data_IF_369663139821
#
_entry.id   IF_369663139821
#
_cell.length_a   1.000
_cell.length_b   1.000
_cell.length_c   1.000
_cell.angle_alpha   90.00
_cell.angle_beta   90.00
_cell.angle_gamma   90.00
#
_symmetry.space_group_name_H-M   'P 1'
#
loop_
_entity.id
_entity.type
_entity.pdbx_description
1 polymer ?
#
# COMPACT_ATOMS: atom_id res chain seq x y z
N UNK A 1 -12.24 59.06 0.06
CA UNK A 1 -11.88 57.74 0.46
C UNK A 1 -12.65 57.00 1.16
N UNK A 2 -14.03 56.46 0.90
CA UNK A 2 -14.52 55.23 1.53
C UNK A 2 -14.58 53.69 0.92
N UNK A 3 -13.17 53.40 1.48
CA UNK A 3 -13.12 52.00 1.15
C UNK A 3 -13.67 50.96 2.74
N UNK A 4 -14.88 50.46 2.00
CA UNK A 4 -15.47 49.60 2.93
C UNK A 4 -14.47 48.35 2.42
N UNK A 5 -13.92 47.77 3.76
CA UNK A 5 -13.56 46.71 3.88
C UNK A 5 -14.50 45.57 3.89
N UNK A 6 -14.82 44.71 3.38
CA UNK A 6 -15.10 43.71 2.77
C UNK A 6 -16.03 42.88 4.49
N UNK A 7 -17.18 43.07 5.09
CA UNK A 7 -17.07 42.33 5.99
C UNK A 7 -17.44 40.56 6.13
N UNK A 8 -16.30 40.40 7.06
CA UNK A 8 -15.22 39.05 7.03
C UNK A 8 -16.70 37.84 7.27
N UNK A 9 -17.21 37.34 6.16
CA UNK A 9 -18.39 36.39 6.38
C UNK A 9 -17.84 35.51 7.17
N UNK A 10 -19.08 34.59 8.22
CA UNK A 10 -18.93 33.44 8.25
C UNK A 10 -18.77 32.79 7.57
N UNK A 11 -17.37 31.58 8.03
CA UNK A 11 -17.22 30.48 7.41
C UNK A 11 -17.25 29.32 7.99
N UNK A 12 -18.12 28.71 7.36
CA UNK A 12 -17.97 26.97 7.61
C UNK A 12 -17.53 25.98 6.63
N UNK A 13 -17.06 25.52 6.94
CA UNK A 13 -16.52 24.05 5.82
C UNK A 13 -16.69 22.70 5.96
N UNK A 14 -16.47 22.13 5.19
CA UNK A 14 -16.28 20.58 5.68
C UNK A 14 -14.84 20.17 5.18
N UNK A 15 -14.24 19.60 6.53
CA UNK A 15 -12.88 19.58 5.73
C UNK A 15 -12.91 17.66 5.58
N UNK A 16 -12.03 17.17 4.59
CA UNK A 16 -12.32 15.95 4.74
C UNK A 16 -11.02 15.37 3.70
N UNK A 17 -10.03 14.47 3.70
CA UNK A 17 -8.86 14.07 2.57
C UNK A 17 -9.47 13.67 1.50
N UNK A 18 -8.98 14.00 0.40
CA UNK A 18 -8.55 13.85 -0.89
C UNK A 18 -8.80 11.82 -1.25
N UNK A 19 -7.88 11.24 -0.53
CA UNK A 19 -8.03 10.20 -0.48
C UNK A 19 -7.68 9.27 0.62
N UNK A 20 -8.47 8.23 0.92
CA UNK A 20 -8.13 7.28 1.87
C UNK A 20 -8.25 6.05 1.46
N UNK A 21 -6.84 5.18 2.52
CA UNK A 21 -6.34 3.52 1.97
C UNK A 21 -7.29 3.04 2.81
N UNK A 22 -7.88 1.63 2.41
CA UNK A 22 -8.81 0.30 2.81
C UNK A 22 -8.22 -0.48 2.98
N UNK A 23 -7.03 -0.91 4.09
CA UNK A 23 -6.84 -2.49 3.87
C UNK A 23 -8.29 -3.29 4.15
N UNK A 24 -8.22 -4.32 2.79
CA UNK A 24 -9.01 -5.59 3.14
C UNK A 24 -9.32 -5.95 4.09
N UNK A 25 -10.59 -5.69 4.59
CA UNK A 25 -11.06 -6.66 6.02
C UNK A 25 -10.82 -6.02 7.29
N UNK A 26 -10.29 -4.84 6.82
CA UNK A 26 -10.09 -3.76 8.55
C UNK A 26 -11.09 -3.01 8.22
N UNK A 27 -11.23 -2.39 9.80
CA UNK A 27 -12.15 -1.38 9.70
C UNK A 27 -11.36 -0.10 9.35
N UNK A 28 -11.93 0.83 8.52
CA UNK A 28 -11.92 2.08 7.91
C UNK A 28 -12.29 3.50 8.35
N UNK A 29 -11.73 4.21 8.66
CA UNK A 29 -12.38 5.65 9.18
C UNK A 29 -12.04 6.66 8.00
N UNK A 30 -13.25 6.98 7.70
CA UNK A 30 -13.67 8.26 6.23
C UNK A 30 -13.98 9.44 7.57
N UNK A 31 -12.94 10.27 7.73
CA UNK A 31 -13.00 11.56 8.59
C UNK A 31 -13.77 12.76 7.97
N UNK A 32 -14.86 13.27 8.68
CA UNK A 32 -15.46 14.78 8.07
C UNK A 32 -15.57 15.63 9.47
N UNK A 33 -14.57 16.78 9.11
CA UNK A 33 -14.77 17.57 10.38
C UNK A 33 -15.30 19.18 9.69
N UNK A 34 -16.49 19.51 10.72
CA UNK A 34 -16.90 20.56 10.34
C UNK A 34 -15.92 21.61 10.95
N UNK A 35 -15.29 22.52 9.85
CA UNK A 35 -14.83 23.93 10.66
C UNK A 35 -15.76 24.94 11.07
N UNK A 36 -15.78 25.81 12.24
CA UNK A 36 -17.03 26.87 12.18
C UNK A 36 -16.00 28.03 12.83
N UNK A 37 -16.19 29.15 11.82
CA UNK A 37 -15.47 30.14 12.63
C UNK A 37 -16.02 30.90 14.00
N UNK A 38 -17.56 30.38 14.86
CA UNK A 38 -18.12 31.07 15.72
C UNK A 38 -18.64 32.40 15.86
N UNK A 39 -19.05 32.75 14.34
CA UNK A 39 -19.23 34.28 14.15
C UNK A 39 -21.28 34.06 13.70
N UNK A 40 -21.72 32.94 14.08
CA UNK A 40 -23.13 32.59 13.89
C UNK A 40 -23.05 31.71 14.77
N UNK A 41 -24.93 31.55 15.81
CA UNK A 41 -25.45 30.70 16.31
C UNK A 41 -25.94 29.95 15.34
N UNK A 42 -25.14 28.70 15.97
CA UNK A 42 -26.11 27.44 15.48
C UNK A 42 -27.62 27.44 16.42
N UNK A 43 -28.89 27.44 15.40
CA UNK A 43 -29.91 27.26 16.09
C UNK A 43 -30.70 25.86 16.24
N UNK A 44 -29.97 24.72 15.53
CA UNK A 44 -30.30 23.55 15.30
C UNK A 44 -29.14 22.50 15.65
N UNK A 45 -28.93 21.25 16.02
CA UNK A 45 -27.72 20.57 15.90
C UNK A 45 -27.19 20.20 14.41
N UNK A 46 -26.27 20.24 14.24
CA UNK A 46 -25.72 20.11 12.89
C UNK A 46 -26.06 18.31 12.18
N UNK A 47 -26.91 18.36 10.85
CA UNK A 47 -27.20 17.38 10.58
C UNK A 47 -25.99 16.93 9.26
N UNK A 48 -24.75 15.93 9.64
CA UNK A 48 -23.94 15.55 8.24
C UNK A 48 -24.53 14.06 8.27
N UNK A 49 -24.36 13.97 7.14
CA UNK A 49 -24.97 12.99 5.40
C UNK A 49 -23.95 12.74 4.84
N UNK A 50 -23.67 11.25 4.27
CA UNK A 50 -22.79 10.89 3.56
C UNK A 50 -23.81 10.61 2.24
N UNK A 51 -22.68 10.72 1.14
CA UNK A 51 -23.28 10.69 -0.16
C UNK A 51 -21.93 9.48 -0.66
N UNK A 52 -22.25 8.48 -1.30
CA UNK A 52 -21.20 7.30 -2.30
C UNK A 52 -21.67 7.94 -3.58
N UNK A 53 -20.83 7.69 -4.08
CA UNK A 53 -20.71 7.76 -5.85
C UNK A 53 -22.63 8.43 -6.36
N UNK A 54 -22.83 9.76 -5.50
CA UNK A 54 -24.11 9.87 -6.04
C UNK A 54 -25.61 9.73 -5.21
N UNK A 55 -25.14 8.70 -4.69
CA UNK A 55 -26.08 8.14 -3.70
C UNK A 55 -26.12 8.49 -2.20
N UNK A 56 -26.99 8.85 -1.80
CA UNK A 56 -26.98 8.94 -0.08
C UNK A 56 -27.19 7.97 0.41
N UNK A 57 -26.28 7.63 1.81
CA UNK A 57 -25.96 6.44 2.34
C UNK A 57 -27.05 6.27 3.33
N UNK A 58 -27.91 5.07 3.75
CA UNK A 58 -28.85 4.63 4.05
C UNK A 58 -28.16 4.70 5.64
N UNK A 59 -28.18 5.55 6.78
CA UNK A 59 -27.65 5.76 8.08
C UNK A 59 -28.28 4.36 8.67
N UNK A 60 -28.31 3.26 8.63
CA UNK A 60 -29.00 2.54 8.76
C UNK A 60 -28.41 0.96 8.92
N UNK A 61 -27.24 0.61 8.13
CA UNK A 61 -26.74 -0.31 8.17
C UNK A 61 -25.64 -0.49 9.39
N UNK A 62 -26.02 -1.86 9.43
CA UNK A 62 -24.95 -2.39 10.69
C UNK A 62 -23.37 -2.47 10.75
N UNK A 63 -22.71 -1.41 9.50
CA UNK A 63 -21.54 -1.38 9.06
C UNK A 63 -20.87 -0.01 9.05
N UNK A 64 -21.56 1.13 9.80
CA UNK A 64 -21.26 2.65 9.23
C UNK A 64 -21.83 2.55 11.41
N UNK A 65 -20.18 3.04 12.45
CA UNK A 65 -20.31 3.56 13.14
C UNK A 65 -20.44 4.94 13.00
N UNK A 66 -21.61 5.69 13.44
CA UNK A 66 -21.13 7.52 14.08
C UNK A 66 -20.28 7.95 15.38
N UNK A 67 -19.05 8.21 15.08
CA UNK A 67 -18.37 9.29 15.66
C UNK A 67 -19.02 10.93 15.98
N UNK A 68 -18.91 10.85 17.38
CA UNK A 68 -18.83 12.20 17.53
C UNK A 68 -18.68 13.62 16.52
N UNK A 69 -18.04 13.47 16.06
CA UNK A 69 -17.60 14.31 14.49
C UNK A 69 -18.24 13.87 13.82
N UNK A 70 -19.42 12.95 13.82
CA UNK A 70 -20.05 12.51 12.35
C UNK A 70 -19.18 11.59 11.31
N UNK A 71 -17.89 11.95 10.96
CA UNK A 71 -17.23 10.68 10.44
C UNK A 71 -17.97 9.30 10.85
N UNK A 72 -17.87 8.70 9.62
CA UNK A 72 -17.85 7.55 9.26
C UNK A 72 -16.97 5.96 9.29
N UNK A 73 -17.39 5.19 10.20
CA UNK A 73 -16.04 4.12 10.61
C UNK A 73 -16.71 2.63 9.43
N UNK A 74 -16.00 2.22 8.57
CA UNK A 74 -16.74 0.96 7.72
C UNK A 74 -15.70 0.42 8.35
N UNK A 75 -16.83 -1.17 8.83
CA UNK A 75 -16.49 -2.36 9.36
C UNK A 75 -16.05 -3.30 8.43
N UNK A 76 -14.75 -3.94 8.91
CA UNK A 76 -14.42 -4.96 7.34
C UNK A 76 -14.98 -4.76 6.15
N UNK A 77 -13.93 -3.61 5.58
CA UNK A 77 -14.24 -3.19 3.91
C UNK A 77 -13.89 -4.37 3.04
N UNK A 78 -14.76 -4.06 1.96
CA UNK A 78 -14.53 -4.88 0.77
C UNK A 78 -14.75 -4.17 -0.24
N UNK A 79 -14.18 -5.25 -1.55
CA UNK A 79 -14.03 -4.38 -2.49
C UNK A 79 -14.87 -3.46 -3.54
N UNK A 80 -16.34 -3.56 -3.23
CA UNK A 80 -17.39 -2.89 -3.24
C UNK A 80 -17.40 -1.67 -2.29
N UNK A 81 -16.77 -1.31 -1.33
CA UNK A 81 -17.15 -0.18 -0.47
C UNK A 81 -15.81 1.08 -1.17
N UNK A 82 -15.44 0.35 -2.31
CA UNK A 82 -14.10 1.81 -2.82
C UNK A 82 -14.89 2.15 -3.54
N UNK A 83 -14.65 3.64 -3.98
CA UNK A 83 -15.76 4.79 -4.45
C UNK A 83 -15.15 6.38 -3.81
N UNK A 84 -16.39 7.06 -4.71
CA UNK A 84 -16.34 8.42 -3.87
C UNK A 84 -17.31 8.84 -2.91
N UNK A 85 -16.39 9.45 -1.77
CA UNK A 85 -17.41 9.43 -0.68
C UNK A 85 -17.28 11.36 -0.34
N UNK A 86 -18.81 11.81 -0.63
CA UNK A 86 -18.87 13.56 0.03
C UNK A 86 -19.40 13.17 1.25
N UNK A 87 -18.96 14.59 2.12
CA UNK A 87 -19.64 14.53 3.72
C UNK A 87 -20.49 16.10 3.04
N UNK A 88 -21.61 15.61 3.82
CA UNK A 88 -22.66 16.70 3.50
C UNK A 88 -23.35 17.20 4.70
N UNK A 89 -23.69 18.59 4.88
CA UNK A 89 -23.94 18.88 6.28
C UNK A 89 -25.55 20.18 5.96
N UNK A 90 -26.00 20.34 6.89
CA UNK A 90 -27.08 20.80 7.26
C UNK A 90 -27.39 21.48 8.45
N UNK A 91 -27.38 22.76 7.98
CA UNK A 91 -27.36 23.53 9.94
C UNK A 91 -28.30 24.25 9.62
N UNK A 92 -28.69 25.41 10.38
CA UNK A 92 -29.75 26.70 10.44
C UNK A 92 -28.96 27.33 11.26
N UNK A 93 -28.38 28.60 10.99
CA UNK A 93 -27.91 29.68 11.76
C UNK A 93 -28.97 30.78 12.17
N UNK A 94 -28.75 31.61 13.38
CA UNK A 94 -29.49 33.21 13.30
C UNK A 94 -29.31 33.83 12.14
N UNK A 95 -28.07 34.39 11.97
CA UNK A 95 -28.07 35.07 10.72
C UNK A 95 -28.29 34.57 8.96
N UNK A 96 -28.12 33.47 8.80
CA UNK A 96 -28.36 32.83 7.52
C UNK A 96 -29.52 32.03 7.29
N UNK A 97 -30.10 31.94 8.14
CA UNK A 97 -31.54 30.65 8.27
C UNK A 97 -31.08 29.55 7.89
N UNK A 98 -31.64 28.27 6.78
CA UNK A 98 -31.15 27.31 6.65
C UNK A 98 -29.84 27.08 5.83
N UNK A 99 -29.18 26.34 5.57
CA UNK A 99 -28.38 26.24 4.54
C UNK A 99 -27.70 24.99 4.35
N UNK A 100 -27.34 24.60 3.52
CA UNK A 100 -26.41 23.14 3.19
C UNK A 100 -24.91 23.63 2.82
N UNK A 101 -24.07 22.60 3.34
CA UNK A 101 -22.35 22.54 2.94
C UNK A 101 -22.58 21.04 2.05
N UNK A 102 -21.41 21.22 1.00
CA UNK A 102 -20.70 20.12 0.88
C UNK A 102 -19.32 20.19 1.26
N UNK A 103 -18.30 19.23 1.40
CA UNK A 103 -17.10 18.84 1.74
C UNK A 103 -16.88 18.62 0.18
N UNK A 104 -15.25 18.13 0.28
CA UNK A 104 -14.61 17.72 -0.57
C UNK A 104 -15.02 15.86 -0.94
N UNK A 105 -14.36 15.49 -2.34
CA UNK A 105 -14.70 14.27 -2.59
C UNK A 105 -13.48 13.35 -1.76
N UNK A 106 -13.76 12.47 -0.93
CA UNK A 106 -12.99 11.28 -0.92
C UNK A 106 -12.65 10.31 -1.21
N UNK A 107 -11.87 10.03 -2.15
CA UNK A 107 -11.75 8.53 -2.98
C UNK A 107 -11.36 7.20 -1.77
N UNK A 108 -11.72 6.45 -1.29
CA UNK A 108 -11.91 5.21 -0.89
C UNK A 108 -11.45 4.41 -1.58
N UNK A 109 -9.97 3.99 -1.39
CA UNK A 109 -8.95 3.29 -2.34
C UNK A 109 -9.05 1.74 -1.36
N UNK A 110 -10.05 0.98 -1.75
CA UNK A 110 -9.50 -0.87 -1.06
C UNK A 110 -8.43 -1.56 -1.36
N UNK A 111 -7.69 -2.13 -0.87
CA UNK A 111 -6.86 -2.95 -1.55
C UNK A 111 -6.06 -3.81 -0.57
N UNK A 112 -5.55 -5.24 -1.21
CA UNK A 112 -4.86 -6.16 -0.13
C UNK A 112 -3.38 -5.70 0.10
N UNK A 113 -2.98 -6.83 0.39
CA UNK A 113 -1.29 -7.01 0.87
C UNK A 113 -0.31 -6.72 -0.39
N UNK A 114 0.37 -5.70 -0.49
CA UNK A 114 1.54 -6.13 -1.33
C UNK A 114 2.03 -6.85 -1.65
N UNK A 115 2.39 -7.80 -2.53
CA UNK A 115 3.35 -9.05 -2.49
C UNK A 115 4.67 -8.51 -3.04
N UNK A 116 5.94 -9.56 -2.55
CA UNK A 116 6.69 -9.76 -3.59
C UNK A 116 7.38 -11.23 -4.15
N UNK A 117 6.69 -11.02 -5.33
CA UNK A 117 7.10 -12.75 -5.39
C UNK A 117 8.70 -12.81 -6.45
N UNK A 118 9.39 -14.10 -6.32
CA UNK A 118 10.68 -14.71 -6.97
C UNK A 118 9.73 -15.15 -7.91
N UNK A 119 10.07 -14.53 -9.93
CA UNK A 119 9.60 -15.38 -11.11
C UNK A 119 10.51 -15.55 -12.03
N UNK A 120 10.17 -16.24 -12.88
CA UNK A 120 11.27 -17.03 -13.83
C UNK A 120 12.24 -18.14 -13.49
N UNK A 121 12.69 -18.98 -14.25
CA UNK A 121 13.59 -20.06 -14.17
C UNK A 121 14.87 -19.87 -13.39
N UNK A 122 15.29 -19.83 -11.82
CA UNK A 122 16.23 -19.77 -11.00
C UNK A 122 16.08 -18.39 -10.23
N UNK A 123 14.60 -17.90 -10.25
CA UNK A 123 14.21 -16.65 -9.20
C UNK A 123 15.01 -15.35 -9.77
N UNK A 124 15.19 -15.00 -11.17
CA UNK A 124 15.83 -13.88 -11.61
C UNK A 124 14.92 -12.65 -11.84
N UNK A 125 13.70 -12.97 -11.63
CA UNK A 125 12.80 -11.66 -11.41
C UNK A 125 12.26 -11.46 -10.28
N UNK A 126 12.04 -10.23 -9.89
CA UNK A 126 11.55 -9.58 -8.63
C UNK A 126 10.11 -9.37 -9.23
N UNK A 127 9.19 -9.62 -8.81
CA UNK A 127 7.60 -9.51 -9.12
C UNK A 127 7.02 -8.47 -8.18
N UNK A 128 6.55 -6.62 -8.06
CA UNK A 128 5.85 -6.68 -7.16
C UNK A 128 4.45 -6.82 -7.67
N UNK A 129 3.51 -7.36 -6.58
CA UNK A 129 1.90 -6.96 -7.07
C UNK A 129 1.12 -6.30 -5.95
N UNK A 130 -0.01 -5.93 -6.54
CA UNK A 130 -1.21 -5.61 -5.10
C UNK A 130 -2.45 -5.54 -6.60
N UNK A 131 -3.73 -5.98 -5.45
CA UNK A 131 -4.88 -5.77 -6.01
C UNK A 131 -5.78 -5.00 -5.40
N UNK A 132 -6.50 -4.34 -5.95
CA UNK A 132 -7.04 -2.55 -5.72
C UNK A 132 -8.57 -2.73 -6.28
N UNK A 133 -9.54 -2.08 -5.32
CA UNK A 133 -10.45 -1.25 -5.84
C UNK A 133 -10.19 -0.75 -7.27
N UNK A 134 -11.24 -0.50 -8.09
CA UNK A 134 -10.23 -0.20 -9.61
C UNK A 134 -10.70 1.86 -9.29
N UNK A 135 -9.66 2.00 -9.69
CA UNK A 135 -9.51 3.75 -9.95
C UNK A 135 -8.19 3.96 -11.38
N UNK A 136 -9.17 4.79 -12.14
CA UNK A 136 -8.25 5.21 -13.24
C UNK A 136 -7.02 5.81 -13.22
N UNK A 137 -6.94 6.37 -12.04
CA UNK A 137 -5.91 7.54 -11.40
C UNK A 137 -4.75 6.83 -10.47
N UNK A 138 -4.69 5.25 -10.68
CA UNK A 138 -4.06 4.46 -9.81
C UNK A 138 -2.46 4.19 -10.23
N UNK A 139 -1.37 4.38 -9.93
CA UNK A 139 -0.27 3.72 -10.28
C UNK A 139 1.02 3.05 -9.44
N UNK A 140 1.28 1.86 -9.88
CA UNK A 140 1.98 0.81 -9.08
C UNK A 140 3.79 1.33 -9.48
N UNK A 141 4.42 1.56 -8.41
CA UNK A 141 6.01 2.31 -8.70
C UNK A 141 6.66 1.16 -8.00
N UNK A 142 8.14 0.26 -8.93
CA UNK A 142 8.64 -0.32 -8.32
C UNK A 142 10.27 0.36 -8.40
N UNK A 143 10.77 0.78 -7.33
CA UNK A 143 12.21 1.45 -7.31
C UNK A 143 13.11 0.50 -6.27
N UNK A 144 14.37 0.60 -7.06
CA UNK A 144 15.32 0.19 -6.33
C UNK A 144 16.84 1.11 -5.92
N UNK A 145 17.03 1.03 -4.51
CA UNK A 145 17.88 1.67 -3.74
C UNK A 145 17.58 3.49 -4.14
N UNK A 146 15.98 3.48 -3.81
CA UNK A 146 15.48 5.17 -4.43
C UNK A 146 14.60 5.02 -5.37
N UNK A 147 15.29 4.84 -6.34
CA UNK A 147 15.12 5.00 -8.21
C UNK A 147 14.12 4.25 -8.39
N UNK A 148 12.92 5.31 -9.36
CA UNK A 148 12.59 4.18 -9.93
C UNK A 148 12.59 3.49 -11.05
N UNK A 149 12.73 2.33 -11.29
CA UNK A 149 12.90 1.72 -12.21
C UNK A 149 11.81 0.62 -13.13
N UNK A 150 10.49 1.18 -12.60
CA UNK A 150 9.61 0.45 -13.47
C UNK A 150 8.33 0.90 -12.77
N UNK A 151 6.98 1.24 -13.88
CA UNK A 151 5.89 2.11 -13.42
C UNK A 151 5.02 1.00 -14.39
N UNK A 152 3.88 1.06 -13.54
CA UNK A 152 2.45 0.08 -13.68
C UNK A 152 1.00 0.37 -13.77
N UNK A 153 0.21 0.91 -14.66
CA UNK A 153 -1.06 1.27 -14.51
C UNK A 153 -2.14 0.58 -14.96
N UNK A 154 -3.32 0.83 -13.80
CA UNK A 154 -4.29 -0.13 -13.96
C UNK A 154 -4.43 -0.78 -15.41
N UNK A 155 -4.81 -1.96 -16.04
CA UNK A 155 -5.20 -2.38 -17.11
C UNK A 155 -6.75 -2.26 -17.40
N UNK A 156 -6.99 -1.70 -18.80
CA UNK A 156 -8.00 -1.72 -18.93
C UNK A 156 -8.93 -3.03 -18.75
N UNK A 157 -9.15 -4.16 -18.97
CA UNK A 157 -9.47 -4.97 -18.32
C UNK A 157 -9.80 -5.07 -16.49
N UNK A 158 -11.18 -5.62 -16.36
CA UNK A 158 -11.31 -5.38 -15.47
C UNK A 158 -11.75 -6.70 -14.62
N UNK A 159 -11.58 -7.42 -13.65
CA UNK A 159 -12.00 -8.79 -12.84
C UNK A 159 -13.74 -8.43 -12.78
N UNK A 160 -14.15 -9.41 -12.71
CA UNK A 160 -15.74 -9.69 -12.72
C UNK A 160 -16.06 -8.92 -11.21
N UNK A 161 -15.41 -9.15 -10.38
CA UNK A 161 -15.58 -8.06 -9.00
C UNK A 161 -15.39 -6.78 -8.83
N UNK A 162 -15.07 -6.14 -10.24
CA UNK A 162 -14.90 -4.59 -9.74
C UNK A 162 -13.08 -4.47 -9.09
N UNK A 163 -12.47 -5.52 -9.18
CA UNK A 163 -10.96 -4.72 -8.83
C UNK A 163 -10.25 -4.89 -10.40
N UNK A 164 -8.89 -4.30 -9.63
CA UNK A 164 -7.83 -4.19 -10.55
C UNK A 164 -6.24 -4.81 -10.10
N UNK A 165 -5.45 -5.53 -10.31
CA UNK A 165 -4.41 -6.00 -10.16
C UNK A 165 -3.35 -5.37 -11.44
N UNK A 166 -2.08 -4.71 -10.02
CA UNK A 166 -1.24 -3.94 -10.84
C UNK A 166 -0.37 -4.43 -10.28
N UNK A 167 0.41 -5.25 -11.46
CA UNK A 167 2.15 -5.52 -10.85
C UNK A 167 3.29 -4.89 -11.90
N UNK A 168 4.31 -4.88 -11.26
CA UNK A 168 5.53 -4.19 -11.82
C UNK A 168 6.75 -5.71 -11.30
N UNK A 169 7.53 -5.42 -12.63
CA UNK A 169 8.23 -6.40 -12.86
C UNK A 169 10.25 -6.06 -12.79
N UNK A 170 10.83 -6.53 -12.51
CA UNK A 170 12.53 -6.39 -12.76
C UNK A 170 13.37 -6.97 -12.49
N UNK A 171 14.30 -7.61 -13.30
CA UNK A 171 15.67 -7.95 -12.75
C UNK A 171 16.00 -8.01 -11.32
N UNK A 172 16.11 -9.05 -11.29
CA UNK A 172 16.54 -9.53 -9.06
C UNK A 172 18.39 -9.59 -9.48
N UNK A 173 18.76 -8.38 -9.04
CA UNK A 173 20.50 -8.12 -9.60
C UNK A 173 20.88 -8.02 -8.39
N UNK A 174 22.07 -8.77 -7.74
CA UNK A 174 22.53 -8.29 -6.36
C UNK A 174 22.20 -8.10 -5.23
N UNK A 175 22.94 -7.43 -4.38
CA UNK A 175 21.91 -6.81 -3.16
C UNK A 175 21.40 -5.96 -3.26
N UNK A 176 20.40 -5.32 -2.22
CA UNK A 176 19.63 -4.20 -2.67
C UNK A 176 18.11 -4.03 -1.79
N UNK A 177 18.06 -2.67 -1.74
CA UNK A 177 16.69 -2.85 -1.46
C UNK A 177 15.71 -1.78 -2.55
N UNK A 178 14.84 -3.13 -2.71
CA UNK A 178 13.22 -2.48 -3.86
C UNK A 178 12.46 -2.57 -2.73
N UNK A 179 11.83 -1.51 -3.74
CA UNK A 179 10.52 -0.33 -2.99
C UNK A 179 9.58 -0.43 -3.52
N UNK A 180 8.28 -1.21 -3.36
CA UNK A 180 7.32 -0.78 -4.02
C UNK A 180 5.66 0.12 -3.70
N UNK A 181 5.62 1.01 -4.19
CA UNK A 181 4.51 2.07 -4.06
C UNK A 181 3.50 2.25 -4.81
N UNK A 182 2.05 1.93 -4.05
CA UNK A 182 1.44 2.39 -5.19
C UNK A 182 0.58 4.07 -4.58
N UNK A 183 0.16 4.38 -5.58
CA UNK A 183 -0.26 5.81 -5.45
C UNK A 183 -1.50 5.97 -6.30
N UNK A 184 -2.56 7.15 -5.60
CA UNK A 184 -3.41 7.73 -6.41
C UNK A 184 -3.11 8.81 -6.84
N UNK A 185 -2.89 9.41 -7.90
CA UNK A 185 -2.48 10.92 -8.03
C UNK A 185 -1.76 11.86 -7.03
N UNK A 186 -0.68 11.12 -7.07
CA UNK A 186 0.51 11.67 -6.20
C UNK A 186 0.58 10.89 -5.07
N UNK A 187 -0.76 10.74 -4.24
CA UNK A 187 -1.24 10.71 -2.92
C UNK A 187 -0.62 8.71 -2.89
N UNK A 188 0.47 8.49 -1.47
CA UNK A 188 0.73 7.01 -1.36
C UNK A 188 -0.28 6.63 -0.23
N UNK A 189 -0.91 4.91 -1.61
CA UNK A 189 -1.66 4.50 -0.43
C UNK A 189 -1.32 3.37 0.16
N UNK A 190 -0.35 3.06 -0.46
CA UNK A 190 0.10 1.75 0.72
C UNK A 190 1.52 1.31 -0.20
N UNK A 191 2.69 0.92 0.65
CA UNK A 191 4.14 0.46 0.09
C UNK A 191 4.76 -0.28 0.64
N UNK A 192 5.47 -0.85 0.13
CA UNK A 192 5.69 -2.28 0.80
C UNK A 192 7.90 -2.39 0.99
N UNK A 193 8.97 -3.14 0.86
CA UNK A 193 9.82 -3.00 1.10
C UNK A 193 10.50 -4.74 0.83
N UNK A 194 11.40 -4.80 -0.13
CA UNK A 194 12.15 -6.30 -0.49
C UNK A 194 13.68 -5.89 -0.14
N UNK A 195 14.60 -7.01 0.54
CA UNK A 195 15.95 -6.98 0.69
C UNK A 195 16.24 -7.72 -0.29
N UNK A 196 17.10 -7.84 -1.37
CA UNK A 196 17.56 -8.86 -1.54
C UNK A 196 19.27 -9.52 -1.36
N UNK A 197 19.33 -10.28 -0.30
CA UNK A 197 20.15 -10.92 -0.11
C UNK A 197 20.39 -11.81 -0.97
N UNK A 198 21.17 -11.93 -1.88
CA UNK A 198 21.69 -12.60 -2.96
C UNK A 198 22.92 -13.81 -2.32
N UNK A 199 22.74 -14.75 -1.58
CA UNK A 199 23.51 -15.51 -0.94
C UNK A 199 24.58 -16.00 -2.29
N UNK A 200 26.08 -15.47 -2.53
CA UNK A 200 26.75 -15.77 -3.58
C UNK A 200 26.55 -17.14 -3.49
N UNK A 201 25.88 -18.11 -4.76
CA UNK A 201 26.23 -19.72 -4.88
C UNK A 201 27.77 -20.01 -5.44
N UNK A 202 29.04 -18.78 -5.61
CA UNK A 202 29.40 -18.83 -6.09
C UNK A 202 30.89 -19.20 -4.64
N UNK A 203 30.43 -19.65 -3.84
CA UNK A 203 30.43 -20.31 -2.53
C UNK A 203 30.24 -22.11 -3.33
N UNK A 204 30.84 -22.28 -3.70
CA UNK A 204 30.64 -23.70 -4.19
C UNK A 204 31.96 -23.73 -3.39
N UNK A 205 31.23 -25.23 -2.27
CA UNK A 205 32.31 -25.81 -1.62
C UNK A 205 32.78 -26.30 -2.41
N UNK A 206 34.53 -25.88 -2.14
CA UNK A 206 35.21 -26.37 -3.09
C UNK A 206 35.65 -27.97 -2.70
N UNK A 207 35.35 -28.50 -3.40
CA UNK A 207 35.32 -30.34 -2.90
C UNK A 207 36.80 -30.67 -2.27
N UNK A 208 36.82 -31.12 -1.61
CA UNK A 208 37.59 -31.17 -0.29
C UNK A 208 38.73 -32.07 -0.68
N UNK A 209 39.34 -32.13 -1.62
CA UNK A 209 40.85 -32.57 -2.42
C UNK A 209 41.81 -32.79 -1.28
N UNK A 210 41.79 -32.13 -0.45
CA UNK A 210 42.46 -32.09 0.85
C UNK A 210 42.09 -33.60 1.70
N UNK A 211 40.96 -34.11 1.65
CA UNK A 211 40.65 -35.55 2.33
C UNK A 211 40.84 -36.50 1.18
N UNK A 212 40.70 -36.11 0.03
CA UNK A 212 41.17 -37.15 -1.13
C UNK A 212 42.19 -37.68 -1.29
N UNK A 213 43.15 -36.04 -0.64
CA UNK A 213 44.46 -36.46 -0.96
C UNK A 213 45.23 -37.24 -0.07
N UNK A 214 44.81 -37.24 1.69
CA UNK A 214 45.30 -37.56 2.79
C UNK A 214 44.43 -39.16 2.89
N UNK A 215 43.32 -39.33 2.01
CA UNK A 215 43.35 -40.90 1.96
C UNK A 215 43.51 -41.44 1.30
N UNK A 216 44.09 -41.04 0.16
CA UNK A 216 45.53 -41.57 -1.04
C UNK A 216 46.65 -41.83 -0.61
N UNK A 217 47.27 -40.54 0.05
CA UNK A 217 48.95 -40.23 0.77
C UNK A 217 48.70 -42.03 2.32
N UNK A 218 47.80 -42.25 3.10
CA UNK A 218 47.81 -43.50 4.08
C UNK A 218 48.42 -44.98 2.90
N UNK A 219 47.59 -45.12 2.14
CA UNK A 219 48.04 -46.50 1.35
C UNK A 219 49.08 -46.46 0.88
N UNK A 220 49.72 -45.54 0.26
CA UNK A 220 50.80 -45.34 -0.33
C UNK A 220 51.80 -45.39 0.84
N UNK A 221 51.74 -44.57 1.99
CA UNK A 221 53.16 -44.67 2.99
C UNK A 221 53.28 -45.87 3.50
N UNK A 222 52.22 -46.71 3.46
CA UNK A 222 51.75 -48.19 4.18
C UNK A 222 52.64 -49.18 3.06
N UNK A 223 52.35 -48.73 1.73
CA UNK A 223 52.75 -49.48 0.91
C UNK A 223 54.51 -49.62 0.68
N UNK A 224 55.10 -48.65 0.89
CA UNK A 224 56.24 -47.96 1.19
C UNK A 224 57.05 -48.48 2.25
N UNK A 225 56.41 -48.64 3.12
CA UNK A 225 56.88 -48.82 4.74
C UNK A 225 57.25 -50.83 4.29
N UNK A 226 56.35 -51.50 3.39
CA UNK A 226 55.90 -52.83 3.36
C UNK A 226 57.37 -53.07 2.43
N UNK A 227 57.35 -52.30 1.47
CA UNK A 227 58.72 -52.44 0.30
C UNK A 227 60.12 -52.39 0.99
N UNK A 228 60.45 -51.40 2.52
CA UNK A 228 61.43 -51.13 2.59
C UNK A 228 61.66 -52.12 3.76
N UNK A 229 61.10 -52.52 4.34
CA UNK A 229 60.62 -53.73 5.29
C UNK A 229 61.37 -54.83 4.62
N UNK A 230 60.96 -55.19 3.57
CA UNK A 230 60.85 -56.47 2.10
C UNK A 230 62.54 -56.55 2.10
N UNK A 231 62.70 -55.31 1.36
CA UNK A 231 63.74 -54.67 1.07
C UNK A 231 65.26 -55.22 2.15
N UNK A 232 65.02 -54.62 4.04
CA UNK A 232 65.99 -54.96 4.81
C UNK A 232 65.55 -56.12 5.38
N UNK A 233 64.77 -57.21 4.97
CA UNK A 233 65.00 -58.35 5.61
C UNK A 233 65.41 -59.67 4.61
N UNK A 234 65.94 -58.97 3.26
CA UNK A 234 66.91 -59.68 2.49
C UNK A 234 68.25 -59.58 2.54
#
# INVERSE_FOLDING_TARGET
CCGGFPAAVAEFSLRQPAVVAGPLGQNVLLPCQLLDSQREKLLNRPVLYWEVNGKQLPFNENKISSSPNKSIELTEVRWSDGGTYECKLSIRTDKRGSFRLRGNKTTLIVHDAMTFDLCSRHDSLLRCEVTVSQDPGLTLTLSRNGCVVQSSAPSERRAANGTVTLAATVPLTGNGQYGCQLKLHDVLITSSNFHSQQTDERRRYPEPWFLYAGLLLVPALVLLALAAAMLMCR
#
